data_IF_733430047871
#
_entry.id   IF_733430047871
#
_cell.length_a   1.000
_cell.length_b   1.000
_cell.length_c   1.000
_cell.angle_alpha   90.00
_cell.angle_beta   90.00
_cell.angle_gamma   90.00
#
_symmetry.space_group_name_H-M   'P 1'
#
loop_
_entity.id
_entity.type
_entity.pdbx_description
1 polymer ?
#
# COMPACT_ATOMS: atom_id res chain seq x y z
N UNK A 1 3.72 -20.80 -26.60
CA UNK A 1 3.21 -20.24 -25.32
C UNK A 1 2.97 -20.32 -24.63
N UNK A 2 3.35 -20.43 -23.16
CA UNK A 2 3.32 -21.46 -22.06
C UNK A 2 1.48 -20.64 -21.49
N UNK A 3 0.83 -21.37 -21.34
CA UNK A 3 -0.64 -21.22 -20.70
C UNK A 3 -0.76 -20.56 -19.30
N UNK A 4 0.50 -19.54 -18.53
CA UNK A 4 0.50 -19.57 -17.26
C UNK A 4 -0.33 -18.17 -17.22
N UNK A 5 -1.11 -18.44 -16.12
CA UNK A 5 -2.20 -16.88 -15.99
C UNK A 5 -0.82 -16.34 -14.61
N UNK A 6 -0.32 -15.31 -14.77
CA UNK A 6 0.20 -14.42 -13.80
C UNK A 6 -0.50 -13.67 -13.73
N UNK A 7 -1.34 -13.42 -12.47
CA UNK A 7 -2.26 -12.25 -12.36
C UNK A 7 -2.09 -11.82 -10.92
N UNK A 8 -1.82 -12.51 -10.06
CA UNK A 8 -1.35 -11.36 -8.54
C UNK A 8 -0.04 -11.65 -7.82
N UNK A 9 0.97 -10.87 -8.14
CA UNK A 9 2.17 -11.00 -7.64
C UNK A 9 2.30 -10.78 -6.10
N UNK A 10 3.41 -12.04 -5.06
CA UNK A 10 3.50 -11.28 -3.85
C UNK A 10 4.78 -10.95 -3.16
N UNK A 11 4.79 -9.99 -3.17
CA UNK A 11 6.00 -8.78 -3.05
C UNK A 11 6.08 -8.39 -1.31
N UNK A 12 7.56 -7.37 -1.60
CA UNK A 12 7.19 -6.31 -0.03
C UNK A 12 7.81 -5.09 -0.14
N UNK A 13 7.02 -4.32 0.45
CA UNK A 13 7.95 -2.73 0.47
C UNK A 13 9.37 -2.88 1.14
N UNK A 14 10.41 -1.83 0.23
CA UNK A 14 11.21 -1.55 0.62
C UNK A 14 11.78 0.01 0.97
N UNK A 15 12.50 0.14 1.92
CA UNK A 15 12.82 1.54 2.05
C UNK A 15 13.49 2.08 0.84
N UNK A 16 13.17 3.21 0.38
CA UNK A 16 13.96 4.08 -0.88
C UNK A 16 15.00 4.52 -0.46
N UNK A 17 15.11 4.94 0.15
CA UNK A 17 15.95 6.35 1.08
C UNK A 17 17.11 5.57 2.30
N UNK A 18 16.97 4.15 2.44
CA UNK A 18 17.99 3.25 3.20
C UNK A 18 19.19 3.55 2.73
N UNK A 19 20.46 2.88 3.51
CA UNK A 19 21.64 3.32 2.81
C UNK A 19 22.01 2.57 1.58
N UNK A 20 21.56 1.07 1.33
CA UNK A 20 21.59 0.54 0.70
C UNK A 20 20.69 -0.23 -0.08
N UNK A 21 19.74 0.20 -0.23
CA UNK A 21 18.48 -0.27 -0.63
C UNK A 21 18.50 -1.16 -2.21
N UNK A 22 19.61 -1.17 -2.55
CA UNK A 22 19.71 -2.62 -3.76
C UNK A 22 20.34 -3.48 -3.18
N UNK A 23 21.24 -3.24 -2.00
CA UNK A 23 21.59 -4.74 -0.90
C UNK A 23 20.62 -5.39 -0.35
N UNK A 24 19.65 -4.33 0.37
CA UNK A 24 18.33 -4.70 0.69
C UNK A 24 17.57 -5.57 -0.18
N UNK A 25 17.73 -5.12 -1.16
CA UNK A 25 17.12 -6.28 -2.45
C UNK A 25 17.18 -7.49 -2.88
N UNK A 26 19.12 -7.56 -2.73
CA UNK A 26 19.90 -8.33 -3.25
C UNK A 26 19.52 -9.48 -2.05
N UNK A 27 19.47 -9.18 -0.97
CA UNK A 27 18.93 -10.30 -0.20
C UNK A 27 17.97 -11.04 0.33
N UNK A 28 16.67 -9.95 -0.17
CA UNK A 28 15.81 -10.48 0.30
C UNK A 28 15.37 -11.52 -1.23
N UNK A 29 15.78 -11.01 -2.61
CA UNK A 29 15.57 -12.25 -3.81
C UNK A 29 15.65 -13.51 -3.61
N UNK A 30 16.48 -13.58 -3.10
CA UNK A 30 16.51 -15.31 -2.27
C UNK A 30 15.44 -15.99 -1.85
N UNK A 31 14.70 -15.52 -1.03
CA UNK A 31 13.41 -15.75 -0.25
C UNK A 31 12.04 -16.24 -1.59
N UNK A 32 12.12 -15.65 -2.70
CA UNK A 32 11.67 -15.60 -3.86
C UNK A 32 9.82 -14.83 -4.03
N UNK A 33 10.42 -13.43 -3.38
CA UNK A 33 9.58 -12.01 -3.56
C UNK A 33 9.45 -11.84 -5.22
N UNK A 34 8.17 -12.03 -5.77
CA UNK A 34 7.80 -11.48 -6.95
C UNK A 34 7.22 -9.86 -7.54
N UNK A 35 7.25 -9.15 -6.27
CA UNK A 35 7.33 -7.73 -6.52
C UNK A 35 8.17 -6.98 -5.12
N UNK A 36 8.29 -5.79 -5.47
CA UNK A 36 8.90 -4.83 -4.93
C UNK A 36 8.65 -3.14 -5.04
N UNK A 37 7.81 -2.69 -3.61
CA UNK A 37 7.27 -1.71 -3.86
C UNK A 37 8.59 -0.80 -2.95
N UNK A 38 9.30 0.24 -3.81
CA UNK A 38 9.90 1.18 -3.16
C UNK A 38 9.31 2.24 -2.42
N UNK A 39 9.46 2.56 -0.92
CA UNK A 39 8.67 3.60 -0.86
C UNK A 39 9.44 4.54 0.31
N UNK A 40 9.06 6.02 0.41
CA UNK A 40 9.25 7.25 1.01
C UNK A 40 8.57 7.26 2.08
N UNK A 41 9.52 7.72 3.45
CA UNK A 41 8.60 7.98 4.41
C UNK A 41 8.85 9.60 4.39
N UNK A 42 7.72 10.85 4.11
CA UNK A 42 7.60 12.21 4.13
C UNK A 42 8.28 12.59 3.17
N UNK A 43 9.53 12.45 2.94
CA UNK A 43 10.74 13.00 1.64
C UNK A 43 11.27 12.31 1.08
N UNK A 44 11.96 11.83 0.06
CA UNK A 44 12.84 11.42 -0.76
C UNK A 44 14.23 11.61 -0.46
N UNK A 45 14.44 12.94 0.39
CA UNK A 45 15.42 13.69 0.90
C UNK A 45 16.43 13.60 -0.29
N UNK A 46 17.89 13.26 -0.23
CA UNK A 46 18.82 13.68 -1.06
C UNK A 46 19.14 12.44 -2.38
N UNK A 47 18.29 11.64 -2.22
CA UNK A 47 18.21 10.08 -3.07
C UNK A 47 18.32 10.50 -4.33
N UNK A 48 19.02 10.43 -5.28
CA UNK A 48 19.39 10.63 -6.98
C UNK A 48 18.12 9.37 -7.81
N UNK A 49 16.97 9.42 -7.73
CA UNK A 49 15.89 8.54 -8.24
C UNK A 49 16.22 7.88 -9.38
N UNK A 50 16.92 8.59 -10.57
CA UNK A 50 16.97 7.77 -12.08
C UNK A 50 18.44 7.14 -11.47
N UNK A 51 19.16 7.05 -10.53
CA UNK A 51 20.23 6.54 -10.23
C UNK A 51 19.64 5.15 -9.27
N UNK A 52 18.84 5.31 -8.60
CA UNK A 52 18.32 4.07 -7.65
C UNK A 52 17.82 3.16 -8.37
N UNK A 53 16.94 3.90 -9.17
CA UNK A 53 15.90 2.88 -10.19
C UNK A 53 16.88 2.52 -11.03
N UNK A 54 18.15 2.46 -11.64
CA UNK A 54 19.27 1.62 -12.15
C UNK A 54 19.97 0.22 -11.23
N UNK A 55 20.45 1.42 -9.81
CA UNK A 55 20.40 0.35 -8.80
C UNK A 55 20.04 -1.13 -8.67
N UNK A 56 18.67 -0.95 -8.26
CA UNK A 56 17.58 -1.62 -8.12
C UNK A 56 17.16 -2.47 -9.04
N UNK A 57 17.16 -1.96 -10.29
CA UNK A 57 17.01 -3.05 -11.25
C UNK A 57 18.66 -3.67 -11.79
N UNK A 58 19.49 -3.57 -11.24
CA UNK A 58 20.57 -4.08 -11.61
C UNK A 58 20.20 -5.53 -10.35
N UNK A 59 20.09 -4.68 -9.10
CA UNK A 59 19.83 -6.20 -8.03
C UNK A 59 19.16 -6.96 -8.74
N UNK A 60 17.89 -6.66 -8.91
CA UNK A 60 16.98 -7.70 -9.94
C UNK A 60 17.54 -8.71 -10.79
N UNK A 61 18.21 -8.23 -11.54
CA UNK A 61 18.99 -8.31 -12.79
C UNK A 61 17.80 -9.32 -13.44
N UNK A 62 17.98 -10.89 -13.61
CA UNK A 62 17.07 -11.41 -15.12
C UNK A 62 16.08 -12.00 -13.98
N UNK A 63 15.75 -11.90 -12.97
CA UNK A 63 14.70 -12.09 -12.14
C UNK A 63 13.65 -11.95 -12.63
N UNK A 64 12.24 -12.55 -12.57
CA UNK A 64 10.72 -11.89 -12.48
C UNK A 64 10.57 -11.46 -11.57
N UNK A 65 10.61 -10.36 -11.17
CA UNK A 65 10.40 -9.25 -10.08
C UNK A 65 10.21 -7.91 -10.54
N UNK A 66 8.75 -7.56 -10.20
CA UNK A 66 8.89 -6.47 -10.57
C UNK A 66 8.69 -5.20 -9.39
N UNK A 67 8.33 -4.16 -9.82
CA UNK A 67 8.54 -2.78 -9.15
C UNK A 67 7.35 -1.87 -9.64
N UNK A 68 5.62 -2.62 -9.09
CA UNK A 68 4.86 -2.12 -10.12
C UNK A 68 4.14 -0.81 -9.38
N UNK A 69 4.53 -0.81 -7.83
CA UNK A 69 4.18 0.59 -7.34
C UNK A 69 5.37 1.43 -6.87
N UNK A 70 5.52 2.23 -6.28
CA UNK A 70 6.23 3.14 -5.92
C UNK A 70 5.60 3.97 -4.39
N UNK A 71 5.92 3.79 -2.91
CA UNK A 71 5.31 4.69 -2.27
C UNK A 71 5.65 6.17 -1.93
N UNK A 72 4.73 6.86 -1.50
CA UNK A 72 4.93 8.21 -0.95
C UNK A 72 4.17 8.53 0.33
N UNK A 73 4.69 8.34 1.66
CA UNK A 73 3.82 8.17 2.39
C UNK A 73 3.85 9.87 3.52
N UNK A 74 3.11 10.99 3.41
CA UNK A 74 3.38 11.77 3.95
C UNK A 74 1.61 12.77 3.87
N UNK A 75 2.15 14.15 3.94
CA UNK A 75 1.26 14.75 4.14
C UNK A 75 1.17 16.16 3.11
N UNK A 76 1.20 16.22 1.82
CA UNK A 76 1.44 17.55 1.15
C UNK A 76 0.24 18.11 0.54
N UNK A 77 -0.90 18.05 1.69
CA UNK A 77 -1.90 19.14 1.48
C UNK A 77 -1.90 20.60 2.24
N UNK A 78 -0.88 20.75 3.21
CA UNK A 78 -0.88 21.63 3.89
C UNK A 78 0.61 22.28 3.71
N UNK A 79 1.50 22.89 4.55
CA UNK A 79 2.45 24.52 4.26
C UNK A 79 3.55 24.10 4.87
N UNK A 80 4.04 23.11 5.85
CA UNK A 80 5.48 22.76 6.28
C UNK A 80 6.78 22.72 5.74
N UNK A 81 7.30 22.65 5.98
CA UNK A 81 8.87 22.49 4.81
C UNK A 81 8.56 20.90 4.63
N UNK A 82 8.07 19.84 5.59
CA UNK A 82 8.36 18.35 5.34
C UNK A 82 6.53 18.16 4.37
N UNK A 83 6.07 18.77 3.78
CA UNK A 83 4.73 18.88 3.61
C UNK A 83 5.00 18.93 1.86
N UNK A 84 6.04 20.43 1.81
CA UNK A 84 6.39 20.70 0.39
C UNK A 84 7.43 19.50 0.14
N UNK A 85 7.63 18.76 1.23
CA UNK A 85 8.83 18.01 0.52
C UNK A 85 8.16 16.44 -0.02
N UNK A 86 7.41 16.35 0.96
CA UNK A 86 6.31 15.51 0.26
C UNK A 86 5.72 15.81 -0.77
N UNK A 87 5.05 16.76 -0.88
CA UNK A 87 4.52 16.83 -2.45
C UNK A 87 5.74 16.98 -3.75
N UNK A 88 6.46 17.78 -3.56
CA UNK A 88 7.85 17.52 -4.02
C UNK A 88 8.03 15.90 -4.42
N UNK A 89 8.15 15.27 -3.66
CA UNK A 89 8.47 13.63 -3.88
C UNK A 89 7.37 12.83 -4.27
N UNK A 90 6.14 13.16 -4.33
CA UNK A 90 4.66 12.95 -4.97
C UNK A 90 5.36 13.57 -6.81
N UNK A 91 5.95 14.54 -7.29
CA UNK A 91 5.93 14.65 -8.19
C UNK A 91 7.26 14.13 -9.06
N UNK A 92 8.29 14.26 -8.14
CA UNK A 92 9.60 13.32 -8.46
C UNK A 92 8.78 12.40 -9.12
N UNK A 93 8.43 11.30 -7.92
CA UNK A 93 7.99 9.87 -8.40
C UNK A 93 7.15 9.60 -9.82
N UNK A 94 6.19 10.32 -9.59
CA UNK A 94 5.36 10.63 -10.97
C UNK A 94 6.12 10.56 -12.14
N UNK A 95 6.74 11.41 -12.28
CA UNK A 95 7.95 11.73 -13.45
C UNK A 95 9.17 10.53 -13.21
N UNK A 96 9.17 9.88 -13.00
CA UNK A 96 9.78 8.51 -12.62
C UNK A 96 9.99 7.63 -12.81
N UNK A 97 8.69 7.17 -12.34
CA UNK A 97 7.61 6.27 -12.56
C UNK A 97 8.05 5.23 -13.71
N UNK A 98 8.45 5.77 -14.67
CA UNK A 98 9.30 4.91 -16.08
C UNK A 98 10.36 3.96 -15.93
N UNK A 99 11.51 4.63 -15.41
CA UNK A 99 12.60 4.63 -14.64
C UNK A 99 12.81 2.95 -13.82
N UNK A 100 11.75 2.78 -13.08
CA UNK A 100 11.34 1.93 -12.44
C UNK A 100 10.70 0.33 -13.29
N UNK A 101 9.91 0.70 -13.96
CA UNK A 101 9.04 0.34 -14.78
C UNK A 101 7.31 0.41 -13.95
N UNK A 102 7.17 0.90 -12.70
CA UNK A 102 5.97 1.44 -12.19
C UNK A 102 4.96 2.18 -12.97
N UNK A 103 3.63 2.08 -12.99
CA UNK A 103 2.79 2.44 -13.42
C UNK A 103 1.08 2.96 -12.18
N UNK A 104 1.84 2.85 -10.89
CA UNK A 104 1.27 3.63 -9.85
C UNK A 104 2.32 4.48 -8.95
N UNK A 105 1.71 4.92 -8.42
CA UNK A 105 2.05 5.86 -6.94
C UNK A 105 1.64 5.65 -6.34
N UNK A 106 1.64 5.41 -5.07
CA UNK A 106 0.92 4.98 -3.56
C UNK A 106 1.00 5.92 -3.00
N UNK A 107 0.39 6.44 -1.63
CA UNK A 107 0.76 6.80 -0.31
C UNK A 107 -0.67 7.79 0.19
N UNK A 108 -0.21 8.04 0.94
CA UNK A 108 -1.07 8.96 1.76
C UNK A 108 -1.93 10.75 1.10
N UNK A 109 -3.14 10.66 1.23
CA UNK A 109 -3.75 11.30 0.58
C UNK A 109 -3.03 12.94 1.37
N UNK A 110 -2.59 13.16 2.82
CA UNK A 110 -2.45 14.03 3.69
C UNK A 110 -4.00 14.98 4.46
N UNK A 111 -4.24 15.52 4.82
CA UNK A 111 -5.32 15.77 5.75
C UNK A 111 -5.00 17.56 6.34
N UNK A 112 -5.79 18.46 6.31
CA UNK A 112 -5.90 19.54 7.06
C UNK A 112 -6.18 19.09 8.57
N UNK A 113 -4.41 19.19 9.67
CA UNK A 113 -4.27 18.84 10.54
C UNK A 113 -5.25 19.46 11.55
N UNK A 114 -5.82 18.52 12.17
CA UNK A 114 -6.82 18.42 13.65
C UNK A 114 -8.20 19.04 13.00
N UNK A 115 -8.47 18.74 11.43
CA UNK A 115 -9.70 19.26 11.39
C UNK A 115 -10.57 18.30 10.73
N UNK A 116 -12.10 18.08 10.34
CA UNK A 116 -12.88 17.24 10.48
C UNK A 116 -12.20 16.75 8.59
N UNK A 117 -12.97 15.57 7.87
CA UNK A 117 -12.03 14.96 6.84
C UNK A 117 -12.67 16.06 5.44
N UNK A 118 -14.40 16.63 5.65
CA UNK A 118 -14.63 17.78 4.90
C UNK A 118 -13.47 19.16 4.85
N UNK A 119 -13.55 19.17 6.04
CA UNK A 119 -12.06 20.20 5.69
C UNK A 119 -10.72 20.32 5.22
N UNK A 120 -10.37 18.89 4.13
CA UNK A 120 -9.43 18.86 3.63
C UNK A 120 -9.80 18.51 2.21
N UNK A 121 -11.12 18.83 1.92
CA UNK A 121 -11.59 18.21 0.22
C UNK A 121 -11.28 19.24 -0.67
N UNK A 122 -11.44 20.73 -0.75
CA UNK A 122 -11.07 22.01 -1.35
C UNK A 122 -9.07 21.62 -1.49
N UNK A 123 -8.59 21.20 -0.60
CA UNK A 123 -6.98 21.71 -0.40
C UNK A 123 -6.45 20.30 -1.20
N UNK A 124 -7.60 18.98 -1.25
CA UNK A 124 -7.17 17.60 -1.66
C UNK A 124 -7.60 17.52 -3.37
N UNK A 125 -8.56 18.39 -3.50
CA UNK A 125 -9.13 18.68 -4.93
C UNK A 125 -7.50 19.68 -5.59
N UNK A 126 -7.62 20.68 -5.04
CA UNK A 126 -6.35 21.75 -5.50
C UNK A 126 -4.72 20.52 -5.78
N UNK A 127 -4.72 20.02 -5.07
CA UNK A 127 -3.28 18.97 -4.71
C UNK A 127 -3.06 18.06 -5.91
N UNK A 128 -4.28 16.91 -5.70
CA UNK A 128 -4.02 15.68 -6.40
C UNK A 128 -5.12 16.20 -7.74
N UNK A 129 -5.70 17.00 -8.24
CA UNK A 129 -6.35 17.50 -9.36
C UNK A 129 -5.11 17.68 -10.38
N UNK A 130 -3.77 18.17 -9.78
CA UNK A 130 -2.93 18.85 -10.64
C UNK A 130 -1.75 17.43 -10.71
N UNK A 131 -1.65 16.34 -9.68
CA UNK A 131 -0.81 15.10 -9.48
C UNK A 131 -1.95 14.32 -10.38
N UNK A 132 -3.47 14.34 -10.13
CA UNK A 132 -3.31 13.41 -11.40
C UNK A 132 -3.70 13.69 -13.06
N UNK A 133 -3.78 14.85 -13.25
CA UNK A 133 -3.15 14.96 -14.93
C UNK A 133 -2.05 14.99 -14.78
N UNK A 134 -0.79 15.19 -14.26
CA UNK A 134 0.35 14.85 -14.28
C UNK A 134 0.80 13.38 -14.16
N UNK A 135 0.02 12.65 -13.60
CA UNK A 135 0.19 11.10 -13.66
C UNK A 135 -0.36 10.47 -14.86
N UNK A 136 -1.68 11.16 -15.40
CA UNK A 136 -2.40 10.96 -16.41
C UNK A 136 -1.40 10.68 -17.53
N UNK A 137 -0.56 11.87 -18.27
CA UNK A 137 -0.28 12.50 -18.67
C UNK A 137 1.12 11.56 -19.23
N UNK A 138 1.77 10.67 -18.49
CA UNK A 138 2.62 9.57 -18.09
C UNK A 138 1.76 8.21 -17.97
N UNK A 139 0.68 8.14 -18.03
CA UNK A 139 0.26 6.61 -18.05
C UNK A 139 0.32 6.15 -16.83
N UNK A 140 0.29 6.81 -15.67
CA UNK A 140 0.59 6.63 -14.17
C UNK A 140 -0.34 6.74 -13.36
N UNK A 141 -1.36 5.99 -12.52
CA UNK A 141 -2.26 6.03 -11.72
C UNK A 141 -1.86 6.08 -10.43
N UNK A 142 -2.96 6.89 -9.48
CA UNK A 142 -2.25 7.39 -7.83
C UNK A 142 -3.14 6.40 -6.81
N UNK A 143 -2.75 5.75 -6.41
CA UNK A 143 -3.37 5.31 -5.00
C UNK A 143 -3.27 6.08 -3.95
N UNK A 144 -4.48 5.64 -3.02
CA UNK A 144 -4.26 6.11 -1.71
C UNK A 144 -4.46 5.13 -0.84
N UNK A 145 -3.62 4.62 0.31
CA UNK A 145 -3.61 4.05 1.47
C UNK A 145 -4.80 4.31 2.27
N UNK A 146 -5.20 3.50 2.65
CA UNK A 146 -6.32 3.32 3.81
C UNK A 146 -6.11 3.50 5.67
N UNK A 147 -4.83 3.65 5.18
CA UNK A 147 -4.32 4.58 6.50
C UNK A 147 -5.02 5.62 7.21
N UNK A 148 -5.18 5.26 8.58
CA UNK A 148 -6.24 6.61 9.42
C UNK A 148 -4.90 7.19 10.30
N UNK A 149 -3.56 6.75 10.55
CA UNK A 149 -2.57 7.17 11.09
C UNK A 149 -3.07 7.63 12.51
N UNK A 150 -3.63 7.06 13.19
CA UNK A 150 -4.62 7.51 14.58
C UNK A 150 -5.40 8.59 14.34
N UNK A 151 -6.14 8.64 13.16
CA UNK A 151 -7.32 9.67 12.70
C UNK A 151 -8.47 9.18 12.75
N UNK A 152 -9.56 10.36 12.97
CA UNK A 152 -11.54 9.71 12.75
C UNK A 152 -11.67 10.62 11.65
N UNK A 153 -13.31 10.48 11.86
CA UNK A 153 -13.94 11.71 10.92
C UNK A 153 -13.48 12.65 11.20
N UNK A 154 -13.16 12.92 12.64
CA UNK A 154 -13.55 14.59 13.04
C UNK A 154 -12.32 15.07 13.11
N UNK A 155 -10.70 14.41 13.55
CA UNK A 155 -9.80 14.50 13.63
C UNK A 155 -8.66 13.94 12.84
N UNK A 156 -7.30 14.56 12.41
CA UNK A 156 -6.05 13.69 12.44
C UNK A 156 -5.47 14.98 11.55
N UNK A 157 -4.40 13.99 11.43
CA UNK A 157 -2.98 14.86 10.88
C UNK A 157 -2.13 14.31 9.62
N UNK A 158 -3.03 13.09 8.81
CA UNK A 158 -2.21 12.36 8.06
C UNK A 158 -3.01 12.12 6.61
N UNK A 159 -4.16 11.42 6.80
CA UNK A 159 -4.81 11.43 5.64
C UNK A 159 -6.38 10.91 5.42
N UNK A 160 -6.87 11.36 4.87
CA UNK A 160 -8.55 11.31 4.54
C UNK A 160 -9.22 10.15 4.10
N UNK A 161 -8.22 8.82 3.00
CA UNK A 161 -8.44 8.15 2.73
C UNK A 161 -8.57 6.49 3.43
N UNK A 162 -9.33 6.46 4.82
CA UNK A 162 -9.44 5.80 5.54
C UNK A 162 -10.19 5.69 5.91
N UNK A 163 -11.45 5.09 5.19
CA UNK A 163 -12.47 4.59 5.37
C UNK A 163 -13.56 4.67 4.12
N UNK A 164 -14.39 3.81 3.99
CA UNK A 164 -15.20 3.76 2.67
C UNK A 164 -16.21 5.21 2.48
N UNK A 165 -16.88 5.66 3.70
CA UNK A 165 -17.19 6.86 3.75
C UNK A 165 -16.39 8.04 3.51
N UNK A 166 -15.42 8.35 3.29
CA UNK A 166 -14.71 9.15 2.75
C UNK A 166 -14.08 8.90 1.27
N UNK A 167 -13.43 7.57 1.31
CA UNK A 167 -13.39 7.69 -0.31
C UNK A 167 -14.60 7.58 -1.20
N UNK A 168 -16.03 7.65 -0.58
CA UNK A 168 -17.22 8.66 -1.94
C UNK A 168 -16.72 10.18 -1.63
N UNK A 169 -16.59 10.35 -0.50
CA UNK A 169 -16.60 11.68 -0.65
C UNK A 169 -15.22 12.47 -1.43
N UNK A 170 -14.05 11.90 -1.26
CA UNK A 170 -12.88 11.92 -2.12
C UNK A 170 -13.40 11.90 -3.55
N UNK A 171 -13.97 10.71 -4.16
CA UNK A 171 -14.26 10.26 -5.27
C UNK A 171 -15.13 11.08 -6.07
N UNK A 172 -16.18 11.57 -5.08
CA UNK A 172 -16.95 12.70 -6.06
C UNK A 172 -16.67 14.24 -5.74
N UNK A 173 -15.57 14.09 -4.79
CA UNK A 173 -14.79 15.54 -5.51
C UNK A 173 -13.78 15.74 -6.57
N UNK A 174 -13.62 14.72 -6.55
CA UNK A 174 -12.13 14.49 -7.94
C UNK A 174 -12.44 12.83 -8.27
N UNK A 175 -13.35 13.00 -9.45
CA UNK A 175 -13.26 11.80 -10.31
C UNK A 175 -12.53 11.19 -11.33
N UNK A 176 -11.55 11.42 -10.82
CA UNK A 176 -10.63 11.09 -12.02
C UNK A 176 -10.34 9.50 -12.38
N UNK A 177 -10.25 9.23 -13.17
CA UNK A 177 -10.38 7.59 -13.22
C UNK A 177 -8.82 7.03 -12.88
N UNK A 178 -8.05 7.90 -12.79
CA UNK A 178 -6.79 7.49 -12.72
C UNK A 178 -6.25 7.60 -11.24
N UNK A 179 -7.21 7.98 -10.56
CA UNK A 179 -7.48 8.06 -8.80
C UNK A 179 -8.02 6.60 -8.39
N UNK A 180 -7.52 5.66 -7.02
CA UNK A 180 -8.13 4.95 -6.75
C UNK A 180 -7.10 4.76 -5.34
N UNK A 181 -7.33 3.36 -4.57
CA UNK A 181 -6.98 3.10 -3.51
C UNK A 181 -5.69 2.07 -3.59
N UNK A 182 -4.82 2.06 -2.82
CA UNK A 182 -3.84 1.28 -1.98
C UNK A 182 -4.57 0.39 -1.12
N UNK A 183 -4.82 -0.31 -1.10
CA UNK A 183 -6.02 -1.20 -0.09
C UNK A 183 -5.82 -2.38 0.53
N UNK A 184 -5.57 -2.41 1.87
CA UNK A 184 -5.04 -3.49 2.85
C UNK A 184 -6.26 -3.64 3.72
N UNK A 185 -6.56 -4.84 4.12
CA UNK A 185 -7.74 -5.42 5.17
C UNK A 185 -7.45 -5.15 6.81
N UNK A 186 -5.88 -5.05 6.93
CA UNK A 186 -5.57 -4.54 8.36
C UNK A 186 -6.56 -2.85 8.74
N UNK A 187 -6.25 -2.07 7.94
CA UNK A 187 -7.54 -0.95 8.53
C UNK A 187 -8.55 -0.96 8.16
N UNK A 188 -9.28 -1.82 7.57
CA UNK A 188 -10.17 -2.22 7.64
C UNK A 188 -10.88 -2.94 9.17
N UNK A 189 -10.15 -3.51 9.26
CA UNK A 189 -10.38 -4.26 10.80
C UNK A 189 -9.63 -3.23 12.09
N UNK A 190 -9.23 -2.41 11.62
CA UNK A 190 -9.25 -1.44 12.82
C UNK A 190 -10.64 -0.23 12.77
N UNK A 191 -11.16 -0.55 11.73
CA UNK A 191 -12.31 0.28 11.93
C UNK A 191 -13.80 -1.14 12.34
N UNK A 192 -13.41 -2.35 12.38
CA UNK A 192 -14.37 -3.58 12.39
C UNK A 192 -15.47 -3.55 11.47
N UNK A 193 -14.57 -2.97 10.44
CA UNK A 193 -15.34 -3.42 8.58
C UNK A 193 -14.66 -4.65 8.27
N UNK A 194 -15.69 -5.51 7.44
CA UNK A 194 -15.57 -6.48 7.03
C UNK A 194 -14.71 -6.15 5.94
N UNK A 195 -13.91 -6.53 5.48
CA UNK A 195 -12.87 -6.19 4.19
C UNK A 195 -13.59 -6.75 3.15
N UNK A 196 -14.24 -7.88 2.73
CA UNK A 196 -14.94 -8.67 2.10
C UNK A 196 -15.69 -7.98 0.93
N UNK A 197 -16.93 -7.21 1.72
CA UNK A 197 -17.76 -6.35 0.58
C UNK A 197 -17.41 -5.32 0.35
N UNK A 198 -16.37 -4.31 0.71
CA UNK A 198 -15.68 -3.28 0.48
C UNK A 198 -14.78 -3.68 -0.60
N UNK A 199 -14.10 -4.90 -0.57
CA UNK A 199 -13.34 -5.27 -2.12
C UNK A 199 -14.63 -5.16 -3.17
N UNK A 200 -15.54 -5.76 -2.83
CA UNK A 200 -16.59 -5.87 -4.20
C UNK A 200 -17.18 -4.79 -4.48
N UNK A 201 -17.29 -3.64 -3.82
CA UNK A 201 -17.44 -2.18 -4.44
C UNK A 201 -16.78 -1.67 -4.41
N UNK A 202 -15.64 -1.86 -4.13
CA UNK A 202 -14.17 -0.88 -4.33
C UNK A 202 -13.19 -1.38 -5.50
N UNK A 203 -13.41 -2.66 -6.13
CA UNK A 203 -12.69 -3.36 -7.00
C UNK A 203 -12.30 -2.60 -8.21
N UNK A 204 -12.71 -1.61 -8.63
CA UNK A 204 -12.60 -0.40 -9.87
C UNK A 204 -11.84 0.59 -9.56
N UNK A 205 -11.50 0.63 -8.19
CA UNK A 205 -10.66 1.81 -7.09
C UNK A 205 -9.92 1.18 -6.74
N UNK A 206 -9.73 0.08 -6.91
CA UNK A 206 -8.20 -1.01 -5.97
C UNK A 206 -6.98 -1.00 -6.98
N UNK A 207 -6.22 -0.24 -6.99
CA UNK A 207 -5.13 -0.30 -8.01
C UNK A 207 -3.79 -1.20 -7.87
N UNK A 208 -3.32 -0.90 -6.08
CA UNK A 208 -2.67 -1.56 -4.88
C UNK A 208 -3.48 -2.48 -4.22
N UNK A 209 -2.66 -3.17 -3.56
CA UNK A 209 -2.95 -4.12 -2.30
C UNK A 209 -1.68 -3.93 -1.24
N UNK A 210 -1.75 -3.75 -0.24
CA UNK A 210 -0.70 -4.15 1.23
C UNK A 210 -1.13 -5.18 1.91
N UNK A 211 -0.10 -6.11 2.06
CA UNK A 211 -0.24 -7.46 2.56
C UNK A 211 0.03 -6.70 4.08
N UNK A 212 -1.00 -6.38 4.73
CA UNK A 212 -0.67 -6.06 6.31
C UNK A 212 -1.81 -6.48 6.92
N UNK A 213 -2.24 -7.23 7.92
CA UNK A 213 -3.47 -7.88 8.76
C UNK A 213 -3.52 -7.38 10.08
N UNK A 214 -4.59 -7.57 10.83
CA UNK A 214 -4.70 -7.39 12.05
C UNK A 214 -5.29 -8.23 12.97
N UNK A 215 -5.23 -8.50 14.22
CA UNK A 215 -5.98 -9.40 15.39
C UNK A 215 -6.67 -8.43 16.23
N UNK A 216 -8.14 -8.86 15.86
CA UNK A 216 -9.40 -8.22 16.83
C UNK A 216 -9.01 -8.75 18.25
N UNK A 217 -8.85 -8.26 19.44
CA UNK A 217 -8.76 -8.43 21.03
C UNK A 217 -10.11 -7.96 21.39
N UNK A 218 -11.42 -9.20 21.05
CA UNK A 218 -12.77 -9.18 21.18
C UNK A 218 -12.89 -8.82 22.61
N UNK A 219 -12.24 -9.93 23.48
CA UNK A 219 -11.71 -10.13 25.08
C UNK A 219 -11.67 -7.89 25.40
N UNK A 220 -10.61 -8.14 24.89
CA UNK A 220 -10.39 -6.13 25.25
C UNK A 220 -12.10 -5.45 24.92
N UNK A 221 -12.28 -5.57 23.81
CA UNK A 221 -13.87 -4.80 23.40
C UNK A 221 -14.68 -5.09 24.07
N UNK A 222 -15.06 -6.45 24.93
CA UNK A 222 -16.18 -6.75 25.95
C UNK A 222 -15.57 -6.20 27.28
N UNK A 223 -14.50 -5.99 27.67
CA UNK A 223 -14.76 -5.61 28.94
C UNK A 223 -14.20 -4.35 28.91
N UNK A 224 -13.21 -3.16 28.18
CA UNK A 224 -12.75 -2.01 28.06
C UNK A 224 -14.05 -1.17 27.04
N UNK A 225 -14.43 -2.26 25.80
CA UNK A 225 -14.74 -1.10 24.66
C UNK A 225 -13.51 -0.69 23.40
N UNK A 226 -14.19 -0.05 22.47
CA UNK A 226 -13.06 0.13 21.51
C UNK A 226 -12.48 1.68 21.94
N UNK A 227 -12.82 2.47 22.91
CA UNK A 227 -12.04 3.97 23.55
C UNK A 227 -11.64 3.34 24.57
N UNK A 228 -10.79 2.32 25.05
CA UNK A 228 -10.06 1.98 26.55
C UNK A 228 -9.14 2.36 25.89
N UNK A 229 -8.29 2.20 27.46
CA UNK A 229 -7.09 2.59 27.71
C UNK A 229 -5.97 1.45 26.74
N UNK A 230 -6.34 -0.04 26.36
CA UNK A 230 -5.76 -0.94 26.06
C UNK A 230 -6.36 -1.02 24.42
N UNK A 231 -5.14 -1.16 23.70
CA UNK A 231 -5.77 -1.51 22.10
C UNK A 231 -6.61 -2.41 22.18
N UNK A 232 -7.49 -2.26 21.07
CA UNK A 232 -8.40 -4.05 21.29
C UNK A 232 -8.03 -4.27 19.78
N UNK A 233 -7.51 -3.54 18.82
CA UNK A 233 -6.31 -4.03 17.72
C UNK A 233 -5.19 -4.42 17.44
N UNK A 234 -4.29 -5.73 17.09
CA UNK A 234 -2.76 -5.51 17.20
C UNK A 234 -2.72 -5.42 15.74
N UNK A 235 -1.58 -4.92 14.90
CA UNK A 235 -1.45 -4.83 13.33
C UNK A 235 -0.71 -6.09 12.95
N UNK A 236 -0.98 -7.25 12.11
CA UNK A 236 0.41 -8.44 12.08
C UNK A 236 0.29 -8.77 10.77
N UNK A 237 1.37 -8.90 10.75
CA UNK A 237 1.64 -9.69 9.38
C UNK A 237 0.90 -10.45 8.78
N UNK A 238 0.75 -11.32 7.56
CA UNK A 238 0.01 -11.67 7.06
C UNK A 238 0.31 -13.15 7.49
N UNK A 239 -0.98 -13.77 7.48
CA UNK A 239 -1.15 -15.17 8.61
C UNK A 239 -1.01 -15.53 9.65
N UNK A 240 -0.87 -13.99 10.05
CA UNK A 240 -0.61 -13.80 11.75
C UNK A 240 -1.90 -13.45 12.41
N UNK A 241 -2.39 -12.79 11.38
CA UNK A 241 -4.33 -11.87 11.64
C UNK A 241 -5.23 -12.90 11.53
N UNK A 242 -6.28 -11.51 11.71
CA UNK A 242 -7.86 -12.50 11.65
C UNK A 242 -8.60 -12.56 10.10
N UNK A 243 -7.60 -11.99 8.84
CA UNK A 243 -8.08 -11.66 7.64
C UNK A 243 -7.63 -13.19 6.58
N UNK A 244 -8.77 -13.77 6.58
CA UNK A 244 -8.90 -14.84 5.64
C UNK A 244 -8.08 -14.35 4.05
N UNK A 245 -7.36 -14.13 3.89
CA UNK A 245 -6.59 -14.05 2.33
C UNK A 245 -7.05 -15.08 1.49
N UNK A 246 -7.43 -16.05 1.31
CA UNK A 246 -7.70 -17.50 0.57
C UNK A 246 -8.88 -16.39 -0.16
N UNK A 247 -9.73 -15.80 0.88
CA UNK A 247 -10.98 -15.38 0.46
C UNK A 247 -11.27 -13.97 -0.03
N UNK A 248 -10.25 -12.98 0.42
CA UNK A 248 -9.57 -11.71 -0.41
C UNK A 248 -9.01 -12.01 -1.46
N UNK A 249 -8.24 -12.85 -1.35
CA UNK A 249 -7.62 -13.27 -3.37
C UNK A 249 -8.48 -13.65 -4.17
N UNK A 250 -9.32 -14.34 -3.53
CA UNK A 250 -10.49 -15.18 -4.78
C UNK A 250 -11.39 -13.67 -5.00
N UNK A 251 -11.62 -12.90 -4.15
CA UNK A 251 -12.65 -11.79 -4.34
C UNK A 251 -11.61 -10.84 -5.39
N UNK A 252 -10.72 -10.40 -4.99
CA UNK A 252 -9.50 -9.72 -5.71
C UNK A 252 -9.65 -10.30 -7.62
N UNK A 253 -9.38 -11.67 -7.41
CA UNK A 253 -9.76 -12.28 -8.53
C UNK A 253 -11.02 -12.30 -9.43
N UNK A 254 -12.03 -12.45 -8.68
CA UNK A 254 -13.38 -12.23 -9.26
C UNK A 254 -13.34 -10.74 -9.91
N UNK A 255 -13.04 -9.98 -8.97
CA UNK A 255 -12.97 -8.87 -9.72
C UNK A 255 -11.96 -8.26 -10.55
N UNK A 256 -11.04 -8.74 -11.24
CA UNK A 256 -10.23 -9.00 -12.25
C UNK A 256 -9.04 -8.33 -11.69
N UNK A 257 -8.62 -8.03 -10.56
CA UNK A 257 -7.10 -7.54 -10.19
C UNK A 257 -5.93 -8.61 -10.44
N UNK A 258 -5.23 -7.73 -10.93
CA UNK A 258 -3.99 -8.41 -11.42
C UNK A 258 -2.51 -8.02 -11.33
N UNK A 259 -2.98 -6.94 -9.72
CA UNK A 259 -1.54 -6.28 -9.67
C UNK A 259 -0.65 -6.90 -8.34
N UNK A 260 0.18 -6.85 -7.39
CA UNK A 260 1.04 -7.12 -6.84
C UNK A 260 -0.11 -6.90 -5.29
N UNK A 261 0.42 -8.20 -4.05
CA UNK A 261 0.28 -8.16 -2.85
C UNK A 261 1.52 -7.60 -2.15
N UNK A 262 1.86 -6.58 -2.25
CA UNK A 262 3.03 -6.52 -1.26
C UNK A 262 2.84 -6.39 0.56
N UNK A 263 3.52 -7.02 0.88
CA UNK A 263 4.03 -7.50 2.44
C UNK A 263 4.43 -6.09 3.58
N UNK A 264 4.14 -5.43 3.68
CA UNK A 264 4.33 -4.57 5.00
C UNK A 264 3.88 -5.21 6.37
N UNK A 265 5.24 -5.17 6.82
CA UNK A 265 5.53 -6.36 8.12
C UNK A 265 5.48 -5.78 9.49
N UNK A 266 6.83 -4.08 9.47
CA UNK A 266 7.69 -4.32 10.85
C UNK A 266 6.26 -3.42 11.75
N UNK A 267 5.45 -3.73 11.59
CA UNK A 267 3.89 -2.93 12.32
C UNK A 267 3.60 -3.97 13.32
N UNK A 268 3.72 -5.06 13.35
CA UNK A 268 3.63 -6.52 13.85
C UNK A 268 4.47 -6.20 15.11
N UNK A 269 3.57 -6.83 16.35
CA UNK A 269 4.35 -6.58 17.56
C UNK A 269 5.41 -7.55 18.22
N UNK A 270 5.43 -8.72 17.02
CA UNK A 270 6.18 -9.63 17.42
C UNK A 270 7.17 -10.15 16.06
N UNK A 271 6.58 -9.69 15.36
CA UNK A 271 7.21 -9.82 13.76
C UNK A 271 8.09 -8.86 13.21
N UNK A 272 9.25 -8.10 13.99
CA UNK A 272 9.52 -6.83 13.79
C UNK A 272 11.07 -6.72 14.11
N UNK A 273 11.92 -5.89 14.21
CA UNK A 273 13.45 -5.90 14.55
C UNK A 273 14.51 -7.65 13.97
N UNK A 274 14.51 -8.18 14.95
CA UNK A 274 15.45 -9.25 14.43
C UNK A 274 14.31 -10.36 14.27
N UNK A 275 12.91 -10.34 14.38
CA UNK A 275 12.40 -11.58 13.57
C UNK A 275 11.30 -10.94 12.59
N UNK A 276 11.61 -9.48 12.14
CA UNK A 276 10.91 -9.09 10.57
C UNK A 276 11.05 -9.80 9.55
N UNK A 277 12.19 -10.14 9.12
CA UNK A 277 12.53 -11.20 8.15
C UNK A 277 11.95 -12.68 8.35
N UNK A 278 12.00 -13.16 9.46
CA UNK A 278 11.13 -14.13 9.80
C UNK A 278 9.45 -13.68 9.15
N UNK A 279 8.79 -13.40 10.13
CA UNK A 279 7.47 -12.68 9.22
C UNK A 279 7.32 -12.29 8.06
N UNK A 280 8.10 -11.97 7.60
CA UNK A 280 7.82 -11.13 5.76
C UNK A 280 7.92 -12.90 5.10
N UNK A 281 9.28 -13.88 5.34
CA UNK A 281 9.11 -15.16 4.45
C UNK A 281 7.58 -15.42 5.08
N UNK A 282 7.49 -15.70 6.34
CA UNK A 282 6.09 -16.57 6.53
C UNK A 282 4.83 -15.87 5.92
N UNK A 283 4.87 -14.77 5.83
CA UNK A 283 3.72 -13.94 4.94
C UNK A 283 3.47 -14.39 3.98
N UNK A 284 4.74 -14.24 3.36
CA UNK A 284 5.44 -14.48 1.45
C UNK A 284 4.54 -16.21 0.87
N UNK A 285 5.32 -17.10 2.08
CA UNK A 285 4.60 -18.41 1.95
C UNK A 285 3.11 -18.33 2.26
N UNK A 286 2.92 -18.03 3.35
CA UNK A 286 1.65 -18.01 3.47
C UNK A 286 0.18 -17.60 2.31
N UNK A 287 0.43 -16.39 1.99
CA UNK A 287 -0.01 -15.61 0.77
C UNK A 287 0.07 -16.82 -0.58
N UNK A 288 1.38 -16.87 -0.20
CA UNK A 288 1.28 -17.73 -1.79
C UNK A 288 0.32 -18.47 -2.02
N UNK A 289 0.12 -19.27 -0.78
CA UNK A 289 -0.58 -20.62 -0.34
C UNK A 289 -1.87 -20.49 -0.78
N UNK A 290 -2.32 -19.17 -0.15
CA UNK A 290 -3.79 -18.58 -0.76
C UNK A 290 -4.06 -18.23 -1.88
N UNK A 291 -3.74 -17.81 -2.86
CA UNK A 291 -2.97 -17.91 -3.80
C UNK A 291 -3.49 -18.90 -4.88
N UNK A 292 -3.19 -20.03 -4.59
CA UNK A 292 -2.74 -21.41 -4.96
C UNK A 292 -1.79 -21.87 -5.46
N UNK A 293 -0.74 -21.64 -4.67
CA UNK A 293 0.63 -22.25 -4.53
C UNK A 293 1.38 -21.36 -4.48
N UNK A 294 2.84 -22.20 -4.73
CA UNK A 294 4.07 -21.11 -4.11
C UNK A 294 4.61 -21.17 -6.02
N UNK A 295 3.99 -21.35 -6.82
CA UNK A 295 4.26 -21.09 -8.28
C UNK A 295 2.85 -21.48 -9.17
N UNK A 296 3.20 -20.34 -10.10
CA UNK A 296 1.50 -20.61 -11.25
C UNK A 296 1.77 -21.52 -12.29
N UNK A 297 0.67 -21.43 -12.38
CA UNK A 297 0.71 -23.27 -12.75
C UNK A 297 0.15 -23.21 -14.22
N UNK A 298 0.74 -23.87 -15.18
CA UNK A 298 0.47 -24.25 -16.64
C UNK A 298 -0.91 -24.49 -16.56
N UNK A 299 -1.73 -23.83 -17.51
CA UNK A 299 -3.04 -24.71 -17.38
C UNK A 299 -2.63 -25.92 -18.75
N UNK A 300 -3.26 -27.10 -19.01
CA UNK A 300 -3.70 -27.36 -20.17
C UNK A 300 -3.86 -27.04 -21.47
N UNK A 301 -3.71 -27.20 -22.62
CA UNK A 301 -4.40 -26.47 -23.70
C UNK A 301 -6.51 -27.51 -24.05
#
# INVERSE_FOLDING_TARGET
>A
MTNTLRDISIGTMIKGNAPDPAGDVRQILDHGFESIEPFFWQTIGDKDIPRLAAELKDAIGDRDVSMSTLGMFGNPLEDTEMDRQTLAGWETLIDNAHLFGATCIAGFTGRVRGQPIEASLPRFKEVFGRLAKRAADKGVTIAFENCAMDGNWATGDWNIAHNPDAWELMFDTLPDENLGLEWEPCHQLVYLIDPIPQIRKWAPKIFHVHGKDATIRWDVIREHGIFGREPFVQMRTPGFGDSDWTRVISELRLAGYKGAIDIEGWHDPVYRDALEMTGQVKALNYLKECRGGMRFIDNPD
#
